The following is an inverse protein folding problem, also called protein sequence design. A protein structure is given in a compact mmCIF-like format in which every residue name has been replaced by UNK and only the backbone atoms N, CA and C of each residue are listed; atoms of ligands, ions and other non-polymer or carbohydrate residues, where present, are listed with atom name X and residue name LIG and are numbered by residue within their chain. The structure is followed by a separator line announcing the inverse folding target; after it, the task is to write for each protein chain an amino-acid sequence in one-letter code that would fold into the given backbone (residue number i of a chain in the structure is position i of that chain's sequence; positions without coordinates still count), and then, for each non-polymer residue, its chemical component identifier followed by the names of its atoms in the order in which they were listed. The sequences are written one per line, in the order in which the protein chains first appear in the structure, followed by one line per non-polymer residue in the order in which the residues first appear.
data_IF_532938671162
#
_entry.id   IF_532938671162
#
_cell.length_a   1.000
_cell.length_b   1.000
_cell.length_c   1.000
_cell.angle_alpha   90.00
_cell.angle_beta   90.00
_cell.angle_gamma   90.00
#
_symmetry.space_group_name_H-M   'P 1'
#
loop_
_entity.id
_entity.type
_entity.pdbx_description
1 polymer ?
#
# COMPACT_ATOMS: atom_id res chain seq x y z
N UNK A 1 -24.82 -31.13 27.96
CA UNK A 1 -24.79 -29.37 27.86
C UNK A 1 -23.42 -29.08 28.50
N UNK A 2 -22.50 -28.01 28.36
CA UNK A 2 -22.01 -28.11 26.96
C UNK A 2 -20.94 -27.96 26.73
N UNK A 3 -19.82 -27.96 26.29
CA UNK A 3 -18.46 -27.53 26.32
C UNK A 3 -17.76 -27.00 24.75
N UNK A 4 -19.10 -26.39 24.50
CA UNK A 4 -18.67 -25.67 22.87
C UNK A 4 -19.43 -24.44 23.18
N UNK A 5 -19.30 -23.78 24.30
CA UNK A 5 -19.14 -22.86 24.83
C UNK A 5 -17.91 -21.25 23.51
N UNK A 6 -18.81 -21.22 22.60
CA UNK A 6 -18.56 -20.26 21.46
C UNK A 6 -17.41 -19.58 21.96
N UNK A 7 -16.11 -20.23 21.01
CA UNK A 7 -15.04 -19.22 20.63
C UNK A 7 -15.61 -17.72 19.81
N UNK A 8 -16.20 -16.96 20.57
CA UNK A 8 -16.31 -15.74 20.58
C UNK A 8 -15.00 -14.79 21.08
N UNK A 9 -14.95 -13.60 19.84
CA UNK A 9 -13.98 -12.78 20.24
C UNK A 9 -13.63 -12.48 21.41
N UNK A 10 -14.48 -12.37 22.48
CA UNK A 10 -14.61 -11.78 23.51
C UNK A 10 -13.58 -12.94 24.33
N UNK A 11 -14.30 -14.54 24.21
CA UNK A 11 -13.44 -15.61 25.08
C UNK A 11 -11.77 -15.58 24.65
N UNK A 12 -12.00 -15.44 23.25
CA UNK A 12 -9.95 -15.81 23.24
C UNK A 12 -9.66 -14.88 23.75
N UNK A 13 -9.88 -12.95 23.91
CA UNK A 13 -9.52 -12.13 24.63
C UNK A 13 -9.30 -12.19 25.76
N UNK A 14 -10.23 -12.77 26.56
CA UNK A 14 -10.21 -13.40 28.06
C UNK A 14 -8.78 -14.33 28.52
N UNK A 15 -8.72 -15.45 27.59
CA UNK A 15 -7.93 -16.40 27.60
C UNK A 15 -6.44 -15.73 27.47
N UNK A 16 -6.89 -15.17 26.46
CA UNK A 16 -5.15 -13.92 26.44
C UNK A 16 -4.53 -13.09 27.01
N UNK A 17 -5.23 -12.40 27.90
CA UNK A 17 -5.54 -12.04 28.96
C UNK A 17 -5.24 -12.34 30.03
N UNK A 18 -5.82 -13.27 30.79
CA UNK A 18 -5.05 -13.96 31.50
C UNK A 18 -3.98 -14.82 31.49
N UNK A 19 -3.74 -15.30 30.03
CA UNK A 19 -2.40 -16.20 29.66
C UNK A 19 -1.12 -14.95 29.94
N UNK A 20 -1.23 -13.87 29.76
CA UNK A 20 -0.23 -13.04 29.84
C UNK A 20 -0.31 -12.48 31.60
N UNK A 21 -0.79 -12.37 32.43
CA UNK A 21 -0.83 -12.41 33.73
C UNK A 21 -0.06 -13.83 34.39
N UNK A 22 -0.80 -14.97 34.22
CA UNK A 22 -0.44 -15.86 34.66
C UNK A 22 0.06 -17.05 33.71
N UNK A 23 0.58 -16.80 32.56
CA UNK A 23 1.13 -17.69 31.85
C UNK A 23 0.77 -19.05 30.97
N UNK A 24 0.68 -19.41 29.56
CA UNK A 24 0.00 -20.36 28.43
C UNK A 24 -0.36 -21.09 29.49
N UNK A 25 0.38 -22.32 30.04
CA UNK A 25 -0.15 -23.54 31.00
C UNK A 25 -1.49 -23.37 31.82
N UNK A 26 -1.25 -21.88 32.77
CA UNK A 26 -1.85 -21.35 33.63
C UNK A 26 -3.54 -21.20 33.22
N UNK A 27 -3.68 -20.79 31.95
CA UNK A 27 -4.87 -20.26 31.20
C UNK A 27 -5.64 -21.54 30.23
N UNK A 28 -4.78 -22.40 29.94
CA UNK A 28 -5.56 -23.89 29.52
C UNK A 28 -6.11 -24.51 30.62
N UNK A 29 -5.27 -24.34 32.00
CA UNK A 29 -5.99 -25.17 32.54
C UNK A 29 -7.26 -24.66 33.31
N UNK A 30 -7.30 -22.64 32.89
CA UNK A 30 -8.61 -22.35 33.93
C UNK A 30 -9.43 -21.90 32.80
N UNK A 31 -9.54 -22.06 31.41
CA UNK A 31 -10.53 -22.01 30.62
C UNK A 31 -10.77 -23.04 29.60
N UNK A 32 -10.01 -24.36 30.08
CA UNK A 32 -10.05 -25.24 29.16
C UNK A 32 -9.56 -25.47 27.63
N UNK A 33 -8.74 -24.69 27.14
CA UNK A 33 -8.20 -24.40 25.94
C UNK A 33 -6.95 -24.89 25.67
N UNK A 34 -6.46 -25.74 24.74
CA UNK A 34 -5.23 -26.21 24.22
C UNK A 34 -4.14 -24.54 24.11
N UNK A 35 -3.20 -25.19 25.01
CA UNK A 35 -1.66 -24.40 25.02
C UNK A 35 -1.19 -23.42 23.93
N UNK A 36 -1.41 -24.53 22.69
CA UNK A 36 -1.19 -24.29 21.10
C UNK A 36 -2.26 -22.88 20.66
N UNK A 37 -3.91 -23.01 21.19
CA UNK A 37 -4.78 -21.81 20.24
C UNK A 37 -4.61 -21.02 21.24
N UNK A 38 -4.15 -20.97 22.51
CA UNK A 38 -3.74 -19.76 23.32
C UNK A 38 -2.38 -18.65 22.52
N UNK A 39 -1.14 -19.42 22.11
CA UNK A 39 -0.28 -19.00 21.89
C UNK A 39 -0.72 -18.64 20.45
N UNK A 40 -1.39 -19.22 19.48
CA UNK A 40 -1.76 -18.58 18.48
C UNK A 40 -2.59 -17.40 18.45
N UNK A 41 -3.46 -17.02 19.71
CA UNK A 41 -4.27 -15.96 20.02
C UNK A 41 -3.66 -14.85 19.94
N UNK A 42 -2.47 -15.19 21.05
CA UNK A 42 -1.10 -14.05 21.36
C UNK A 42 -0.63 -13.41 20.45
N UNK A 43 -0.34 -14.64 19.45
CA UNK A 43 0.26 -14.18 18.04
C UNK A 43 -0.30 -13.09 17.19
N UNK A 44 -1.34 -13.75 17.04
CA UNK A 44 -2.33 -13.04 16.54
C UNK A 44 -2.77 -11.62 16.70
N UNK A 45 -2.98 -11.16 18.14
CA UNK A 45 -3.05 -9.78 19.25
C UNK A 45 -1.63 -9.13 18.95
N UNK A 46 -0.28 -9.75 19.09
CA UNK A 46 0.40 -9.14 18.72
C UNK A 46 0.91 -9.05 16.99
N UNK A 47 0.67 -9.20 15.85
CA UNK A 47 0.72 -8.71 15.10
C UNK A 47 -0.57 -8.00 14.46
N UNK A 48 -1.39 -7.69 15.07
CA UNK A 48 -2.68 -6.76 14.82
C UNK A 48 -2.16 -5.52 15.83
N UNK A 49 -1.69 -5.47 17.06
CA UNK A 49 -0.67 -4.27 17.67
C UNK A 49 0.53 -3.56 16.96
N UNK A 50 1.13 -5.02 16.24
CA UNK A 50 2.44 -4.20 15.52
C UNK A 50 1.29 -3.63 13.95
N UNK A 51 1.00 -3.98 13.27
CA UNK A 51 0.26 -3.80 12.23
C UNK A 51 -0.56 -2.09 12.34
N UNK A 52 -1.29 -1.57 13.44
CA UNK A 52 -1.52 -0.46 13.99
C UNK A 52 -0.50 0.30 14.32
N UNK A 53 0.51 -0.03 15.39
CA UNK A 53 1.31 0.65 15.59
C UNK A 53 2.18 1.27 13.93
N UNK A 54 2.61 0.38 13.50
CA UNK A 54 3.01 0.57 11.99
C UNK A 54 2.18 1.76 11.34
N UNK A 55 0.84 1.54 11.35
CA UNK A 55 -0.07 2.69 10.41
C UNK A 55 0.41 4.16 11.39
N UNK A 56 -0.07 3.81 12.49
CA UNK A 56 0.08 5.03 13.36
C UNK A 56 1.76 5.82 12.98
N UNK A 57 2.60 5.39 12.89
CA UNK A 57 3.97 5.60 12.93
C UNK A 57 3.74 6.43 11.63
N UNK A 58 3.22 5.64 9.87
CA UNK A 58 3.15 6.36 9.18
C UNK A 58 2.31 7.30 8.84
N UNK A 59 1.07 7.99 9.42
CA UNK A 59 0.37 8.62 9.51
C UNK A 59 1.12 9.78 10.54
N UNK A 60 1.66 9.86 11.12
CA UNK A 60 1.99 10.89 12.10
C UNK A 60 3.67 11.34 11.32
N UNK A 61 4.48 10.34 10.29
CA UNK A 61 5.05 10.58 9.38
C UNK A 61 4.56 11.94 8.23
N UNK A 62 3.43 11.14 8.03
CA UNK A 62 3.23 11.90 6.84
C UNK A 62 2.57 13.24 7.05
N UNK A 63 1.68 14.08 8.89
CA UNK A 63 1.47 14.72 9.00
C UNK A 63 2.46 15.66 9.31
N UNK A 64 3.52 15.42 9.52
CA UNK A 64 5.47 15.63 9.93
C UNK A 64 5.76 16.47 8.62
N UNK A 65 5.66 15.73 7.61
CA UNK A 65 5.91 16.14 6.25
C UNK A 65 4.82 17.58 5.63
N UNK A 66 3.94 17.18 6.24
CA UNK A 66 2.86 18.47 5.78
C UNK A 66 2.63 19.36 6.42
N UNK A 67 3.67 19.40 7.88
CA UNK A 67 4.41 20.59 8.72
C UNK A 67 4.90 21.34 7.86
N UNK A 68 6.11 20.72 7.13
CA UNK A 68 7.27 21.17 6.89
C UNK A 68 7.06 21.75 5.06
N UNK A 69 6.17 20.95 4.40
CA UNK A 69 5.85 21.74 3.50
C UNK A 69 3.80 21.15 3.34
N UNK A 70 3.48 22.50 2.90
CA UNK A 70 2.23 22.77 3.03
C UNK A 70 1.39 22.46 1.67
N UNK A 71 2.10 22.01 1.13
CA UNK A 71 1.42 22.04 -0.42
C UNK A 71 0.91 20.33 -0.38
N UNK A 72 -0.67 20.29 -0.95
CA UNK A 72 -1.31 19.16 -1.15
C UNK A 72 -1.86 18.38 -2.27
N UNK A 73 -1.92 17.92 -2.89
CA UNK A 73 -2.11 17.12 -3.98
C UNK A 73 -3.63 16.20 -4.13
N UNK A 74 -4.16 16.12 -5.06
CA UNK A 74 -5.48 15.14 -4.90
C UNK A 74 -5.20 13.74 -5.15
N UNK A 75 -5.51 13.31 -4.01
CA UNK A 75 -5.63 11.29 -3.74
C UNK A 75 -6.27 10.99 -5.14
N UNK A 76 -6.50 9.87 -4.78
CA UNK A 76 -7.36 8.76 -5.29
C UNK A 76 -6.89 8.47 -6.99
N UNK A 77 -6.00 8.55 -7.55
CA UNK A 77 -5.36 8.26 -8.55
C UNK A 77 -5.55 9.39 -9.71
N UNK A 78 -6.19 10.68 -8.87
CA UNK A 78 -6.35 12.34 -9.86
C UNK A 78 -4.81 12.62 -10.21
N UNK A 79 -3.69 12.55 -9.28
CA UNK A 79 -2.49 13.43 -9.17
C UNK A 79 -1.95 12.62 -10.82
N UNK A 80 -2.19 11.49 -10.87
CA UNK A 80 -1.36 10.15 -11.38
C UNK A 80 -1.54 10.33 -12.88
N UNK A 81 -3.28 10.38 -12.97
CA UNK A 81 -3.65 10.65 -14.60
C UNK A 81 -3.73 12.19 -14.68
N UNK A 82 -3.36 13.26 -13.97
CA UNK A 82 -3.33 14.73 -14.67
C UNK A 82 -1.33 14.65 -14.53
N UNK A 83 -0.62 13.68 -14.31
CA UNK A 83 0.55 13.63 -14.84
C UNK A 83 0.83 12.78 -15.48
N UNK A 84 0.12 12.06 -16.46
CA UNK A 84 -0.01 11.23 -17.53
C UNK A 84 -0.13 12.09 -18.71
N UNK A 85 -1.02 12.98 -18.46
CA UNK A 85 -1.83 13.40 -19.45
C UNK A 85 -0.80 14.34 -19.69
N UNK A 86 -0.28 15.03 -19.12
CA UNK A 86 1.27 16.47 -19.10
C UNK A 86 1.86 15.22 -20.06
N UNK A 87 2.37 14.16 -19.12
CA UNK A 87 3.75 13.34 -20.18
C UNK A 87 3.01 13.10 -21.53
N UNK A 88 2.28 12.54 -21.79
CA UNK A 88 1.62 11.93 -22.82
C UNK A 88 1.30 13.60 -23.98
N UNK A 89 0.68 14.52 -23.50
CA UNK A 89 1.06 15.52 -24.64
C UNK A 89 2.30 16.46 -25.15
N UNK A 90 3.27 16.00 -24.00
CA UNK A 90 4.36 16.31 -24.20
C UNK A 90 5.59 15.32 -24.86
N UNK A 91 5.03 14.15 -25.11
CA UNK A 91 5.37 13.05 -26.00
C UNK A 91 4.70 12.81 -27.44
N UNK A 92 3.82 13.64 -27.97
CA UNK A 92 3.19 14.65 -28.78
C UNK A 92 4.11 15.23 -29.68
N UNK A 93 4.40 15.90 -28.72
CA UNK A 93 5.56 17.08 -29.35
C UNK A 93 6.85 16.61 -29.97
N UNK A 94 7.62 15.86 -29.11
CA UNK A 94 8.90 14.99 -29.11
C UNK A 94 8.84 13.77 -30.27
N UNK A 95 10.15 14.36 -31.16
CA UNK A 95 10.55 13.03 -32.14
C UNK A 95 11.15 12.55 -31.49
N UNK A 96 11.09 11.04 -32.36
CA UNK A 96 11.59 9.70 -32.54
C UNK A 96 11.53 8.75 -31.44
N UNK A 97 12.28 8.16 -30.87
CA UNK A 97 12.00 6.61 -30.01
C UNK A 97 11.83 7.28 -28.81
N UNK A 98 12.10 8.83 -28.30
CA UNK A 98 12.00 9.15 -27.00
C UNK A 98 10.49 9.26 -26.76
N UNK A 99 9.42 9.66 -27.98
CA UNK A 99 7.98 9.83 -27.22
C UNK A 99 7.61 8.41 -27.29
N UNK A 100 8.06 7.23 -27.46
CA UNK A 100 7.57 5.88 -27.22
C UNK A 100 8.21 5.60 -25.71
N UNK A 101 9.47 5.89 -25.07
CA UNK A 101 9.25 5.77 -23.81
C UNK A 101 8.44 6.82 -22.78
N UNK A 102 8.15 8.20 -23.26
CA UNK A 102 7.43 8.66 -22.85
C UNK A 102 5.70 8.70 -22.32
N UNK A 103 5.54 7.65 -23.09
CA UNK A 103 4.16 7.38 -24.03
C UNK A 103 4.07 6.29 -22.97
N UNK A 104 4.97 5.18 -23.01
CA UNK A 104 5.14 4.19 -21.59
C UNK A 104 5.36 4.92 -20.08
N UNK A 105 5.64 5.58 -19.81
CA UNK A 105 5.60 6.26 -18.55
C UNK A 105 4.57 6.81 -18.45
N UNK A 106 3.99 7.83 -19.35
CA UNK A 106 2.46 7.66 -18.93
C UNK A 106 1.31 6.64 -18.80
N UNK A 107 1.90 5.37 -19.67
CA UNK A 107 1.11 4.44 -19.23
C UNK A 107 1.21 3.53 -18.18
N UNK A 108 2.32 3.90 -17.64
CA UNK A 108 2.63 3.27 -16.16
C UNK A 108 1.94 4.14 -15.10
N UNK A 109 2.25 5.43 -15.22
CA UNK A 109 1.23 6.29 -14.71
C UNK A 109 0.27 5.43 -14.10
N UNK A 110 -1.09 5.69 -15.48
CA UNK A 110 -1.92 5.34 -15.15
C UNK A 110 -2.25 3.95 -14.70
N UNK A 111 -1.15 3.04 -15.01
CA UNK A 111 -1.63 1.72 -13.51
C UNK A 111 -1.78 1.73 -12.37
N UNK A 112 -1.24 2.80 -11.82
CA UNK A 112 -1.78 3.10 -10.12
C UNK A 112 -3.15 3.33 -9.92
N UNK A 113 -3.98 4.23 -10.70
CA UNK A 113 -5.52 4.20 -10.75
C UNK A 113 -6.02 3.11 -10.97
N UNK A 114 -5.48 1.90 -12.14
CA UNK A 114 -6.14 0.93 -12.33
C UNK A 114 -5.59 -0.31 -11.25
N UNK A 115 -4.66 -0.53 -10.78
CA UNK A 115 -4.53 -1.23 -9.66
C UNK A 115 -5.38 -0.77 -8.65
N UNK A 116 -5.48 0.43 -8.17
CA UNK A 116 -6.55 0.71 -7.23
C UNK A 116 -7.83 0.42 -7.01
N UNK A 117 -8.56 0.65 -8.69
CA UNK A 117 -9.60 -0.18 -8.79
C UNK A 117 -9.88 -1.73 -8.99
N UNK A 118 -9.03 -2.21 -9.48
CA UNK A 118 -8.49 -3.69 -9.47
C UNK A 118 -8.67 -4.33 -7.70
N UNK A 119 -7.95 -3.43 -6.92
CA UNK A 119 -7.84 -4.06 -5.67
C UNK A 119 -8.99 -4.00 -4.82
N UNK A 120 -10.46 -3.43 -5.77
CA UNK A 120 -11.72 -2.70 -5.03
C UNK A 120 -12.55 -3.42 -5.56
N UNK A 121 -12.07 -4.60 -6.63
CA UNK A 121 -13.19 -5.26 -7.33
C UNK A 121 -13.74 -4.64 -8.20
N UNK A 122 -13.90 -3.65 -8.93
CA UNK A 122 -14.41 -2.27 -9.73
C UNK A 122 -13.66 -3.12 -11.02
N UNK A 123 -14.81 -2.42 -12.34
CA UNK A 123 -14.31 -2.65 -13.51
C UNK A 123 -13.36 -1.43 -13.90
N UNK A 124 -11.89 -1.97 -13.12
CA UNK A 124 -10.59 -1.08 -13.86
C UNK A 124 -10.71 -0.11 -15.50
N UNK A 125 -11.09 -0.94 -16.36
CA UNK A 125 -11.08 -0.33 -17.82
C UNK A 125 -12.29 0.84 -17.92
N UNK A 126 -13.47 0.34 -17.63
CA UNK A 126 -14.41 1.59 -16.98
C UNK A 126 -14.05 2.87 -16.32
N UNK A 127 -13.26 2.86 -15.16
CA UNK A 127 -13.43 4.01 -14.35
C UNK A 127 -11.96 4.45 -14.81
N UNK A 128 -10.88 4.08 -15.55
CA UNK A 128 -9.87 4.48 -15.70
C UNK A 128 -9.83 5.65 -16.78
N UNK A 129 -11.09 4.80 -17.69
CA UNK A 129 -11.24 5.93 -19.14
C UNK A 129 -12.24 6.63 -18.92
N UNK A 130 -13.22 6.51 -18.01
CA UNK A 130 -13.85 7.84 -17.46
C UNK A 130 -12.96 8.86 -16.91
N UNK A 131 -12.14 8.55 -16.11
CA UNK A 131 -10.96 9.24 -15.56
C UNK A 131 -10.40 10.29 -16.36
N UNK A 132 -9.85 9.25 -17.18
CA UNK A 132 -8.94 9.94 -18.38
C UNK A 132 -10.21 11.24 -18.98
N UNK A 133 -11.31 10.67 -19.44
CA UNK A 133 -12.22 11.49 -20.09
C UNK A 133 -11.86 12.81 -18.98
N UNK A 134 -12.70 12.65 -18.02
CA UNK A 134 -12.56 13.76 -17.32
C UNK A 134 -11.47 14.51 -17.21
N UNK A 135 -10.17 14.11 -17.13
CA UNK A 135 -9.15 15.11 -17.36
C UNK A 135 -8.76 15.94 -18.10
N UNK A 136 -8.88 14.91 -19.94
CA UNK A 136 -9.19 15.29 -20.91
C UNK A 136 -10.20 17.04 -20.87
N UNK A 137 -11.35 16.79 -20.37
CA UNK A 137 -12.22 17.93 -20.47
C UNK A 137 -11.75 18.94 -19.03
N UNK A 138 -10.53 18.68 -18.43
CA UNK A 138 -9.84 19.55 -17.75
C UNK A 138 -10.30 19.54 -16.19
N UNK A 139 -11.01 18.75 -15.99
CA UNK A 139 -11.24 18.46 -14.30
C UNK A 139 -10.35 17.78 -13.68
N UNK A 140 -9.21 18.86 -13.72
CA UNK A 140 -7.84 18.42 -12.58
C UNK A 140 -7.98 17.74 -11.16
N UNK A 141 -8.96 17.78 -10.77
CA UNK A 141 -9.38 17.07 -9.13
C UNK A 141 -10.31 15.74 -9.05
N UNK A 142 -10.05 15.27 -10.42
CA UNK A 142 -11.29 14.07 -11.16
C UNK A 142 -10.59 13.10 -10.67
N UNK A 143 -10.74 12.09 -9.41
CA UNK A 143 -10.43 10.48 -8.89
C UNK A 143 -11.12 9.94 -9.00
N UNK A 144 -11.11 8.08 -8.37
CA UNK A 144 -11.61 7.31 -8.63
C UNK A 144 -12.23 7.47 -6.71
N UNK A 145 -13.37 7.07 -6.81
CA UNK A 145 -14.38 7.51 -5.41
C UNK A 145 -14.20 5.95 -5.12
N UNK A 146 -13.52 5.10 -4.01
CA UNK A 146 -13.90 3.53 -3.77
C UNK A 146 -15.32 3.20 -3.26
N UNK A 147 -15.79 4.32 -2.38
CA UNK A 147 -17.22 3.92 -1.98
C UNK A 147 -18.63 4.03 -2.99
N UNK A 148 -18.23 4.65 -3.49
CA UNK A 148 -19.63 4.64 -4.51
C UNK A 148 -18.98 3.68 -6.13
N UNK A 149 -17.58 3.69 -6.22
CA UNK A 149 -17.60 2.88 -7.91
C UNK A 149 -17.45 4.01 -8.90
N UNK A 150 -16.97 5.19 -8.94
CA UNK A 150 -17.30 6.23 -9.94
C UNK A 150 -16.07 7.26 -9.82
N UNK A 151 -16.07 7.65 -11.15
CA UNK A 151 -15.38 9.14 -10.68
C UNK A 151 -15.93 10.46 -10.16
N UNK A 152 -15.16 10.45 -9.22
CA UNK A 152 -15.88 11.82 -8.62
C UNK A 152 -14.31 13.00 -8.52
N UNK A 153 -15.21 14.41 -7.36
CA UNK A 153 -14.14 15.79 -7.29
C UNK A 153 -13.36 15.21 -6.17
N UNK A 154 -12.35 14.82 -5.84
CA UNK A 154 -11.41 14.43 -4.80
C UNK A 154 -11.04 15.62 -4.20
N UNK A 155 -11.69 16.98 -4.38
CA UNK A 155 -11.24 18.00 -3.67
C UNK A 155 -12.77 18.39 -2.93
N UNK A 156 -13.83 18.05 -3.41
CA UNK A 156 -14.89 17.53 -2.84
C UNK A 156 -15.35 16.94 -1.79
N UNK A 157 -14.96 15.57 -1.51
CA UNK A 157 -14.35 14.69 -0.78
C UNK A 157 -13.44 14.54 0.21
N UNK A 158 -12.29 15.60 0.60
CA UNK A 158 -11.41 15.87 0.76
C UNK A 158 -10.27 14.81 0.52
N UNK A 159 -9.93 13.93 0.12
CA UNK A 159 -8.98 13.01 -0.54
C UNK A 159 -8.19 13.41 -1.03
N UNK A 160 -6.91 14.13 -0.04
CA UNK A 160 -5.96 14.76 -0.42
C UNK A 160 -4.99 13.94 -0.14
N UNK A 161 -3.21 14.34 -0.65
CA UNK A 161 -2.22 13.71 -0.11
C UNK A 161 -0.86 14.80 -0.39
N UNK A 162 -0.09 14.39 0.48
CA UNK A 162 1.41 15.20 0.94
C UNK A 162 2.21 15.20 -0.72
N UNK A 163 2.10 16.77 -1.43
CA UNK A 163 2.90 16.78 -2.26
C UNK A 163 4.63 16.37 -2.45
N UNK A 164 4.84 16.39 -1.20
CA UNK A 164 6.53 15.38 -0.94
C UNK A 164 6.15 14.47 -1.02
N UNK A 165 5.36 13.74 -0.75
CA UNK A 165 5.14 12.17 -0.45
C UNK A 165 5.61 11.66 -2.05
N UNK A 166 4.13 12.25 -3.05
CA UNK A 166 4.15 11.85 -4.73
C UNK A 166 5.14 12.28 -4.79
N UNK A 167 5.94 13.31 -5.31
CA UNK A 167 7.13 13.73 -5.07
C UNK A 167 8.21 12.69 -5.18
N UNK A 168 8.16 12.31 -4.00
CA UNK A 168 9.27 11.35 -3.71
C UNK A 168 9.37 10.04 -4.18
N UNK A 169 7.90 9.47 -4.34
CA UNK A 169 7.57 8.16 -4.87
C UNK A 169 8.04 8.25 -6.53
N UNK A 170 7.95 9.51 -7.37
CA UNK A 170 8.15 9.46 -8.65
C UNK A 170 9.78 9.80 -8.77
N UNK A 171 10.39 10.25 -7.69
CA UNK A 171 12.06 10.19 -7.83
C UNK A 171 12.51 9.01 -7.81
N UNK A 172 12.14 8.02 -6.66
CA UNK A 172 12.50 7.00 -6.16
C UNK A 172 12.00 6.14 -7.44
N UNK A 173 11.04 6.09 -8.07
CA UNK A 173 10.20 5.15 -8.80
C UNK A 173 11.11 5.47 -10.22
N UNK A 174 11.62 6.70 -10.29
CA UNK A 174 12.83 6.64 -12.07
C UNK A 174 14.07 6.33 -12.04
N UNK A 175 14.55 7.03 -10.08
CA UNK A 175 15.89 6.06 -10.18
C UNK A 175 16.20 4.71 -10.17
N UNK A 176 15.02 3.67 -9.56
CA UNK A 176 15.20 2.85 -9.28
C UNK A 176 15.10 2.06 -10.96
N UNK A 177 14.15 2.61 -12.02
CA UNK A 177 14.05 1.72 -13.15
C UNK A 177 14.99 2.51 -14.05
N UNK A 178 15.81 3.84 -13.86
CA UNK A 178 16.92 3.75 -14.52
C UNK A 178 18.28 3.00 -14.07
N UNK A 179 18.59 2.73 -13.02
CA UNK A 179 19.34 1.18 -12.20
C UNK A 179 18.86 0.28 -13.24
N UNK A 180 17.97 -0.43 -13.00
CA UNK A 180 17.94 -1.40 -13.53
C UNK A 180 17.78 -1.50 -14.50
N UNK A 181 17.12 -0.51 -15.74
CA UNK A 181 17.59 -0.93 -17.45
C UNK A 181 19.15 0.00 -17.89
N UNK A 182 19.83 -0.07 -16.89
CA UNK A 182 21.27 0.17 -17.27
C UNK A 182 22.27 -1.11 -17.16
N UNK A 183 21.37 -2.12 -15.96
CA UNK A 183 21.86 -3.73 -16.03
C UNK A 183 21.84 -4.36 -17.09
N UNK A 184 23.29 -4.39 -18.03
CA UNK A 184 23.37 -5.17 -18.82
C UNK A 184 23.28 -7.12 -18.64
N UNK A 185 24.51 -6.75 -17.27
CA UNK A 185 24.67 -8.38 -16.88
C UNK A 185 24.18 -8.47 -15.30
N UNK A 186 24.04 -9.44 -15.20
CA UNK A 186 24.13 -10.06 -13.42
C UNK A 186 24.79 -11.31 -12.92
N UNK A 187 26.01 -11.12 -12.57
CA UNK A 187 27.21 -11.88 -11.85
C UNK A 187 26.91 -12.19 -10.41
N UNK A 188 26.37 -13.45 -10.19
CA UNK A 188 26.06 -13.73 -8.66
C UNK A 188 27.02 -14.70 -8.56
N UNK A 189 27.81 -14.40 -7.13
CA UNK A 189 29.14 -15.37 -6.45
C UNK A 189 28.12 -16.52 -5.66
N UNK A 190 29.09 -17.82 -6.06
CA UNK A 190 29.09 -18.61 -5.29
C UNK A 190 28.55 -18.69 -3.39
N UNK A 191 27.33 -19.25 -3.01
CA UNK A 191 26.56 -18.83 -1.66
C UNK A 191 27.90 -19.36 -0.91
N UNK A 192 28.51 -18.77 0.04
CA UNK A 192 29.41 -19.44 1.19
C UNK A 192 28.84 -20.61 1.41
N UNK A 193 30.45 -21.44 1.53
CA UNK A 193 30.08 -22.95 2.46
C UNK A 193 29.68 -22.74 3.89
N UNK A 194 28.82 -23.60 4.12
CA UNK A 194 28.71 -23.39 5.63
C UNK A 194 29.30 -24.58 5.90
N UNK A 195 30.77 -24.54 6.66
CA UNK A 195 31.65 -25.15 7.29
C UNK A 195 31.06 -25.43 8.84
N UNK A 196 30.87 -26.85 9.23
CA UNK A 196 30.57 -27.15 10.27
C UNK A 196 30.98 -26.43 11.73
N UNK A 197 30.33 -25.88 12.51
CA UNK A 197 31.00 -25.27 14.02
C UNK A 197 31.59 -26.44 14.23
N UNK A 198 32.36 -26.19 14.21
CA UNK A 198 33.90 -27.25 15.35
C UNK A 198 33.67 -27.29 17.11
N UNK A 199 32.32 -28.25 17.15
CA UNK A 199 31.95 -27.97 18.25
C UNK A 199 33.19 -28.84 19.07
N UNK A 200 33.79 -28.28 19.66
CA UNK A 200 34.86 -28.89 20.80
C UNK A 200 34.54 -29.15 22.04
#
# INVERSE_FOLDING_TARGET
MGKYASYTAGFKLKAVQYALEHVNRAASRHFGVGETSIRYARDQEKKTKGDEEDTTGFRRCQDRQVVKDKRVVFGGGSSEMLMSAAVCKLAESTAGKESLAMEAFARALRKIPTIIADNAGFDSAQLVSELRAAHSEGKKTAGINMTEAKVDDMAKLGVTEAFVVKRQVLLSAAEAAEMILRVDNIIKAAPRERHPDRSH
#
